data_IF_130083732448
#
_entry.id   IF_130083732448
#
_cell.length_a   1.000
_cell.length_b   1.000
_cell.length_c   1.000
_cell.angle_alpha   90.00
_cell.angle_beta   90.00
_cell.angle_gamma   90.00
#
_symmetry.space_group_name_H-M   'P 1'
#
loop_
_entity.id
_entity.type
_entity.pdbx_description
1 polymer ?
#
# COMPACT_ATOMS: atom_id res chain seq x y z
N UNK A 1 -29.98 20.19 -31.29
CA UNK A 1 -28.71 20.53 -30.97
C UNK A 1 -28.18 20.59 -29.56
N UNK A 2 -28.64 21.58 -29.09
CA UNK A 2 -28.23 22.97 -27.73
C UNK A 2 -29.34 22.25 -26.94
N UNK A 3 -29.99 21.53 -27.11
CA UNK A 3 -30.78 20.94 -25.63
C UNK A 3 -30.43 19.25 -25.47
N UNK A 4 -29.71 18.25 -26.56
CA UNK A 4 -29.05 16.97 -26.48
C UNK A 4 -27.76 17.15 -26.09
N UNK A 5 -27.35 18.36 -26.42
CA UNK A 5 -25.87 18.99 -25.79
C UNK A 5 -25.96 19.37 -24.09
N UNK A 6 -26.89 20.02 -23.67
CA UNK A 6 -27.03 19.77 -22.28
C UNK A 6 -27.75 18.83 -21.47
N UNK A 7 -28.43 18.30 -22.01
CA UNK A 7 -28.05 16.70 -21.12
C UNK A 7 -27.01 16.06 -20.89
N UNK A 8 -26.33 15.78 -21.93
CA UNK A 8 -24.78 15.12 -21.86
C UNK A 8 -23.88 15.99 -20.91
N UNK A 9 -24.16 17.26 -21.19
CA UNK A 9 -23.21 17.79 -20.30
C UNK A 9 -23.37 17.70 -18.56
N UNK A 10 -25.19 17.56 -18.24
CA UNK A 10 -25.46 17.34 -17.10
C UNK A 10 -25.63 15.81 -16.81
N UNK A 11 -25.56 15.22 -17.73
CA UNK A 11 -24.84 14.06 -16.88
C UNK A 11 -23.46 13.76 -16.89
N UNK A 12 -22.73 14.21 -17.57
CA UNK A 12 -21.08 14.27 -17.37
C UNK A 12 -20.90 14.92 -16.61
N UNK A 13 -21.62 15.83 -15.57
CA UNK A 13 -21.12 16.25 -14.39
C UNK A 13 -21.50 15.29 -13.28
N UNK A 14 -22.80 14.66 -13.64
CA UNK A 14 -23.06 14.08 -12.53
C UNK A 14 -22.36 12.34 -12.30
N UNK A 15 -21.73 12.05 -13.38
CA UNK A 15 -20.96 10.88 -13.56
C UNK A 15 -19.42 11.80 -13.20
N UNK A 16 -18.95 12.49 -13.26
CA UNK A 16 -17.49 13.03 -12.94
C UNK A 16 -17.79 13.43 -11.14
N UNK A 17 -19.03 13.68 -10.79
CA UNK A 17 -19.02 14.27 -9.08
C UNK A 17 -19.16 12.33 -8.44
N UNK A 18 -19.64 11.68 -9.17
CA UNK A 18 -20.17 10.07 -8.47
C UNK A 18 -18.20 9.72 -8.62
N UNK A 19 -17.51 9.46 -9.54
CA UNK A 19 -16.26 9.29 -9.77
C UNK A 19 -15.39 9.78 -8.77
N UNK A 20 -15.29 11.05 -8.60
CA UNK A 20 -14.72 11.75 -7.47
C UNK A 20 -14.48 10.78 -6.06
N UNK A 21 -15.68 10.77 -5.96
CA UNK A 21 -16.00 10.31 -4.67
C UNK A 21 -15.48 9.26 -4.50
N UNK A 22 -15.95 7.89 -5.62
CA UNK A 22 -15.06 6.68 -5.66
C UNK A 22 -14.12 6.58 -5.83
N UNK A 23 -13.06 8.08 -6.69
CA UNK A 23 -11.36 7.79 -6.87
C UNK A 23 -10.99 8.10 -4.70
N UNK A 24 -11.98 9.13 -4.08
CA UNK A 24 -11.18 9.59 -2.94
C UNK A 24 -11.34 8.49 -2.14
N UNK A 25 -12.43 7.40 -2.08
CA UNK A 25 -12.42 6.50 -1.30
C UNK A 25 -11.31 5.15 -1.56
N UNK A 26 -11.16 5.26 -2.55
CA UNK A 26 -10.00 4.20 -3.40
C UNK A 26 -8.92 4.48 -2.59
N UNK A 27 -8.57 5.23 -2.74
CA UNK A 27 -7.67 6.86 -2.17
C UNK A 27 -7.47 6.40 -0.81
N UNK A 28 -8.01 6.44 -0.19
CA UNK A 28 -8.18 6.57 0.90
C UNK A 28 -8.11 4.88 1.85
N UNK A 29 -8.68 3.51 0.77
CA UNK A 29 -9.02 2.59 0.73
C UNK A 29 -7.38 1.73 0.70
N UNK A 30 -6.72 2.59 -0.49
CA UNK A 30 -5.31 1.91 -0.58
C UNK A 30 -4.37 2.73 0.35
N UNK A 31 -4.38 3.81 0.58
CA UNK A 31 -3.32 4.17 2.00
C UNK A 31 -3.34 3.14 2.92
N UNK A 32 -4.74 2.77 3.67
CA UNK A 32 -5.08 2.37 4.94
C UNK A 32 -4.20 0.75 4.19
N UNK A 33 -4.05 -0.22 3.34
CA UNK A 33 -3.73 -1.17 2.87
C UNK A 33 -2.55 -0.95 2.58
N UNK A 34 -1.82 -0.03 2.34
CA UNK A 34 -0.56 0.41 2.23
C UNK A 34 0.23 0.67 3.33
N UNK A 35 -0.52 1.06 4.63
CA UNK A 35 0.31 1.03 6.27
C UNK A 35 -0.02 -0.23 6.54
N UNK A 36 -0.66 -1.19 5.92
CA UNK A 36 -0.81 -2.24 6.90
C UNK A 36 0.29 -3.00 6.11
N UNK A 37 -0.14 -2.95 5.02
CA UNK A 37 1.83 -4.12 4.00
C UNK A 37 2.86 -3.75 4.99
N UNK A 38 3.08 -2.59 4.91
CA UNK A 38 4.32 -1.60 5.17
C UNK A 38 4.63 -2.10 6.73
N UNK A 39 3.82 -2.12 7.76
CA UNK A 39 4.06 -2.91 8.73
C UNK A 39 4.14 -4.03 9.02
N UNK A 40 3.46 -4.79 8.21
CA UNK A 40 3.63 -6.58 7.61
C UNK A 40 5.38 -6.81 7.76
N UNK A 41 5.10 -6.09 6.58
CA UNK A 41 6.95 -6.39 5.40
C UNK A 41 8.01 -5.85 6.31
N UNK A 42 7.80 -5.22 7.70
CA UNK A 42 8.53 -4.21 8.19
C UNK A 42 8.99 -5.17 9.44
N UNK A 43 7.82 -5.68 9.89
CA UNK A 43 7.84 -7.04 11.22
C UNK A 43 9.19 -8.09 10.16
N UNK A 44 8.46 -8.48 8.80
CA UNK A 44 9.10 -9.76 8.43
C UNK A 44 10.74 -9.37 8.43
N UNK A 45 11.03 -8.51 7.78
CA UNK A 45 12.39 -7.99 8.34
C UNK A 45 13.09 -7.71 9.13
N UNK A 46 12.53 -7.28 10.60
CA UNK A 46 13.15 -7.31 11.75
C UNK A 46 13.00 -8.66 11.83
N UNK A 47 11.86 -9.61 11.68
CA UNK A 47 12.28 -10.97 12.23
C UNK A 47 13.78 -12.03 11.28
N UNK A 48 13.72 -11.91 10.20
CA UNK A 48 14.88 -11.79 9.33
C UNK A 48 16.33 -11.12 9.94
N UNK A 49 16.31 -10.32 10.42
CA UNK A 49 17.61 -9.28 10.82
C UNK A 49 17.79 -10.22 12.13
N UNK A 50 17.10 -10.51 13.21
CA UNK A 50 17.38 -10.78 14.39
C UNK A 50 17.88 -12.45 14.18
N UNK A 51 16.88 -13.39 12.87
CA UNK A 51 17.77 -14.37 12.47
C UNK A 51 19.01 -14.53 12.22
N UNK A 52 18.93 -13.56 10.96
CA UNK A 52 20.52 -13.44 10.70
C UNK A 52 21.33 -13.08 11.50
N UNK A 53 21.61 -12.13 12.54
CA UNK A 53 22.01 -11.89 13.61
C UNK A 53 22.70 -13.09 14.84
N UNK A 54 21.54 -13.91 14.63
CA UNK A 54 21.88 -15.02 16.20
C UNK A 54 23.05 -15.96 15.17
N UNK A 55 22.75 -16.41 13.97
CA UNK A 55 23.01 -16.97 12.79
C UNK A 55 25.17 -16.24 12.86
N UNK A 56 24.91 -15.29 12.80
CA UNK A 56 26.10 -14.52 12.82
C UNK A 56 26.90 -14.84 13.89
N UNK A 57 26.43 -14.57 14.99
CA UNK A 57 26.97 -15.31 16.28
C UNK A 57 27.40 -16.09 16.68
N UNK A 58 26.40 -17.35 16.17
CA UNK A 58 26.70 -18.77 16.08
C UNK A 58 27.92 -19.23 15.24
N UNK A 59 27.91 -18.40 14.14
CA UNK A 59 29.13 -18.80 12.92
C UNK A 59 30.76 -17.67 13.60
N UNK A 60 30.44 -16.80 14.33
CA UNK A 60 31.40 -16.10 14.78
C UNK A 60 31.94 -17.39 15.95
N UNK A 61 31.13 -17.61 16.90
CA UNK A 61 31.80 -18.79 17.90
C UNK A 61 32.46 -19.56 17.42
N UNK A 62 31.59 -20.14 16.23
CA UNK A 62 32.66 -21.29 15.54
C UNK A 62 33.94 -21.56 14.98
N UNK A 63 33.77 -19.64 14.58
CA UNK A 63 35.21 -19.60 14.18
C UNK A 63 36.30 -18.97 14.69
N UNK A 64 35.99 -19.21 16.18
CA UNK A 64 36.73 -18.59 17.21
C UNK A 64 36.82 -19.85 18.14
N UNK A 65 36.44 -21.23 17.79
CA UNK A 65 36.75 -22.54 18.51
C UNK A 65 37.69 -23.30 17.23
N UNK A 66 37.29 -22.76 16.06
CA UNK A 66 38.50 -23.81 14.56
C UNK A 66 39.73 -22.85 14.68
#
# INVERSE_FOLDING_TARGET
MKFVSNIFFVLSIGLFIISAVFFEISLRYMRRQNEKKKKESANLGIKFLVFGGIVFVISGIFAFFA
#
